data_IF_773803491994
#
_entry.id   IF_773803491994
#
_cell.length_a   1.000
_cell.length_b   1.000
_cell.length_c   1.000
_cell.angle_alpha   90.00
_cell.angle_beta   90.00
_cell.angle_gamma   90.00
#
_symmetry.space_group_name_H-M   'P 1'
#
loop_
_entity.id
_entity.type
_entity.pdbx_description
1 polymer ?
#
# COMPACT_ATOMS: atom_id res chain seq x y z
N UNK A 1 -41.34 32.05 34.42
CA UNK A 1 -41.88 32.16 33.25
C UNK A 1 -40.63 33.25 32.27
N UNK A 2 -40.32 32.97 31.11
CA UNK A 2 -39.03 32.68 30.40
C UNK A 2 -37.83 32.74 30.72
N UNK A 3 -36.97 32.50 30.25
CA UNK A 3 -35.74 33.44 29.83
C UNK A 3 -34.44 32.26 29.81
N UNK A 4 -34.45 31.11 28.58
CA UNK A 4 -33.57 30.23 27.95
C UNK A 4 -32.36 30.80 27.23
N UNK A 5 -31.42 30.90 28.32
CA UNK A 5 -29.67 31.41 27.67
C UNK A 5 -29.24 30.43 27.02
N UNK A 6 -29.83 30.12 25.98
CA UNK A 6 -28.58 29.26 24.44
C UNK A 6 -26.75 29.86 25.10
N UNK A 7 -26.51 28.89 25.76
CA UNK A 7 -24.94 28.64 25.97
C UNK A 7 -24.93 28.06 24.72
N UNK A 8 -24.18 28.49 23.91
CA UNK A 8 -23.65 28.17 22.47
C UNK A 8 -22.65 27.27 22.90
N UNK A 9 -22.69 25.88 23.51
CA UNK A 9 -22.14 24.50 23.30
C UNK A 9 -20.91 24.94 21.65
N UNK A 10 -19.88 25.31 21.95
CA UNK A 10 -19.16 24.98 20.37
C UNK A 10 -19.04 23.41 20.78
N UNK A 11 -20.07 22.96 19.84
CA UNK A 11 -19.80 21.39 18.64
C UNK A 11 -18.52 21.40 18.24
N UNK A 12 -17.26 20.68 19.32
CA UNK A 12 -16.10 20.37 18.62
C UNK A 12 -16.67 19.70 17.39
N UNK A 13 -16.25 19.98 16.10
CA UNK A 13 -16.25 19.07 15.32
C UNK A 13 -16.06 17.28 15.78
N UNK A 14 -17.35 16.90 15.12
CA UNK A 14 -17.75 15.40 15.70
C UNK A 14 -16.10 14.67 14.90
N UNK A 15 -15.39 14.05 15.89
CA UNK A 15 -14.47 13.44 15.71
C UNK A 15 -14.47 11.60 14.76
N UNK A 16 -13.58 12.08 13.36
CA UNK A 16 -14.56 11.77 12.28
C UNK A 16 -14.14 10.41 12.78
N UNK A 17 -15.29 9.79 12.69
CA UNK A 17 -15.76 7.99 12.99
C UNK A 17 -14.86 7.04 12.14
N UNK A 18 -13.58 6.21 12.77
CA UNK A 18 -13.52 5.71 11.78
C UNK A 18 -13.56 4.10 11.99
N UNK A 19 -13.72 3.43 10.71
CA UNK A 19 -14.49 2.22 10.54
C UNK A 19 -13.26 1.28 11.08
N UNK A 20 -12.27 1.52 11.26
CA UNK A 20 -10.95 0.92 11.80
C UNK A 20 -11.11 0.38 13.29
N UNK A 21 -11.03 -1.22 13.58
CA UNK A 21 -10.82 -1.44 14.74
C UNK A 21 -10.09 -0.55 15.66
N UNK A 22 -10.28 -0.48 17.23
CA UNK A 22 -8.83 0.47 17.52
C UNK A 22 -7.58 0.12 17.61
N UNK A 23 -7.44 -1.56 17.59
CA UNK A 23 -5.91 -1.91 17.72
C UNK A 23 -5.45 -1.45 15.91
N UNK A 24 -6.28 -1.68 15.13
CA UNK A 24 -5.72 -1.01 13.35
C UNK A 24 -5.55 0.38 13.63
N UNK A 25 -6.29 0.97 13.83
CA UNK A 25 -6.28 2.53 14.16
C UNK A 25 -4.71 3.16 14.71
N UNK A 26 -4.88 2.22 15.72
CA UNK A 26 -3.44 2.24 16.36
C UNK A 26 -1.89 2.31 15.43
N UNK A 27 -2.05 0.90 15.03
CA UNK A 27 -1.21 0.88 14.25
C UNK A 27 -1.15 1.62 12.67
N UNK A 28 -2.42 1.82 12.20
CA UNK A 28 -2.13 2.77 10.97
C UNK A 28 -1.82 3.97 11.14
N UNK A 29 -2.45 4.40 12.29
CA UNK A 29 -2.57 5.49 12.01
C UNK A 29 -1.97 6.58 13.10
N UNK A 30 -0.87 5.72 13.68
CA UNK A 30 -0.40 5.95 14.81
C UNK A 30 1.32 5.53 14.64
N UNK A 31 1.19 4.04 14.83
CA UNK A 31 2.60 3.47 15.02
C UNK A 31 3.58 3.82 13.39
N UNK A 32 3.19 3.75 12.59
CA UNK A 32 4.22 3.69 11.52
C UNK A 32 4.51 5.52 11.00
N UNK A 33 3.85 6.37 12.17
CA UNK A 33 4.34 7.78 12.07
C UNK A 33 5.03 8.16 13.03
N UNK A 34 6.02 7.00 14.34
CA UNK A 34 6.18 7.56 15.17
C UNK A 34 7.65 7.57 14.92
N UNK A 35 8.46 7.17 14.13
CA UNK A 35 9.83 7.24 13.86
C UNK A 35 9.57 8.21 12.58
N UNK A 36 10.62 9.01 12.53
CA UNK A 36 10.83 10.06 11.38
C UNK A 36 12.12 9.58 10.62
N UNK A 37 12.72 8.61 10.56
CA UNK A 37 13.71 8.67 10.08
C UNK A 37 13.62 8.39 8.74
N UNK A 38 14.95 8.91 7.98
CA UNK A 38 14.82 9.16 6.44
C UNK A 38 15.42 8.61 5.86
N UNK A 39 14.91 7.41 4.79
CA UNK A 39 15.75 6.33 3.58
C UNK A 39 16.17 6.67 2.24
N UNK A 40 17.18 6.84 1.70
CA UNK A 40 17.71 7.22 0.53
C UNK A 40 16.44 6.23 -0.28
N UNK A 41 16.22 6.75 -0.87
CA UNK A 41 15.54 5.64 -1.90
C UNK A 41 16.03 5.16 -2.98
N UNK A 42 17.06 5.71 -3.08
CA UNK A 42 18.01 4.49 -3.77
C UNK A 42 18.18 2.87 -3.48
N UNK A 43 18.33 2.83 -1.66
CA UNK A 43 18.03 1.61 -1.33
C UNK A 43 16.80 0.96 -1.39
N UNK A 44 15.85 1.68 -1.77
CA UNK A 44 14.59 0.98 -1.61
C UNK A 44 14.28 0.86 -3.21
N UNK A 45 14.85 1.17 -4.18
CA UNK A 45 14.09 1.31 -5.53
C UNK A 45 15.28 1.33 -6.15
N UNK A 46 15.95 0.66 -7.14
CA UNK A 46 16.89 1.21 -8.17
C UNK A 46 16.28 2.23 -9.28
N UNK A 47 17.16 2.64 -10.15
CA UNK A 47 17.16 3.86 -11.26
C UNK A 47 16.49 3.40 -12.20
N UNK A 48 15.72 1.83 -12.24
CA UNK A 48 14.85 1.14 -13.18
C UNK A 48 13.41 1.38 -12.83
N UNK A 49 13.22 1.40 -11.60
CA UNK A 49 12.05 1.53 -10.58
C UNK A 49 12.29 0.44 -10.07
N UNK A 50 12.32 -0.55 -10.01
CA UNK A 50 12.31 -2.10 -9.22
C UNK A 50 12.82 -1.99 -7.62
N UNK A 51 11.78 -2.55 -7.00
CA UNK A 51 11.85 -2.59 -5.38
C UNK A 51 12.89 -3.50 -4.54
N UNK A 52 14.34 -2.75 -4.26
CA UNK A 52 14.98 -3.68 -3.95
C UNK A 52 14.07 -4.45 -2.48
N UNK A 53 13.48 -5.85 -2.79
CA UNK A 53 12.56 -6.06 -1.56
C UNK A 53 13.40 -6.72 -0.42
N UNK A 54 14.40 -7.03 -0.81
CA UNK A 54 15.63 -7.41 0.62
C UNK A 54 15.84 -6.07 1.96
N UNK A 55 15.98 -5.29 1.32
CA UNK A 55 15.94 -3.35 2.08
C UNK A 55 14.88 -3.56 2.20
N UNK A 56 13.76 -3.69 1.84
CA UNK A 56 12.55 -3.52 3.01
C UNK A 56 11.91 -4.87 3.79
N UNK A 57 12.72 -5.86 3.50
CA UNK A 57 12.53 -7.05 4.35
C UNK A 57 12.95 -7.11 5.77
N UNK A 58 14.34 -6.47 5.39
CA UNK A 58 14.87 -6.09 6.97
C UNK A 58 14.11 -5.26 7.71
N UNK A 59 13.21 -4.81 7.69
CA UNK A 59 12.53 -4.30 8.56
C UNK A 59 11.34 -4.70 9.22
N UNK A 60 11.22 -6.12 8.51
CA UNK A 60 10.08 -7.11 8.93
C UNK A 60 10.74 -7.89 10.76
N UNK A 61 10.17 -7.73 11.73
CA UNK A 61 10.19 -8.03 12.87
C UNK A 61 9.78 -9.45 13.07
N UNK A 62 10.30 -10.37 14.10
CA UNK A 62 9.39 -11.77 13.78
C UNK A 62 10.04 -11.96 15.24
N UNK A 63 8.92 -12.59 16.40
CA UNK A 63 8.85 -13.25 17.39
C UNK A 63 9.75 -14.06 17.23
N UNK A 64 10.86 -13.89 18.88
CA UNK A 64 11.47 -15.23 19.19
C UNK A 64 10.92 -16.55 19.41
N UNK A 65 9.90 -16.45 19.30
CA UNK A 65 8.88 -17.83 20.20
C UNK A 65 8.66 -18.99 18.92
N UNK A 66 7.97 -17.90 17.73
CA UNK A 66 7.14 -18.51 16.35
C UNK A 66 7.44 -18.49 15.60
N UNK A 67 8.47 -17.42 15.03
CA UNK A 67 8.95 -16.65 13.85
C UNK A 67 7.74 -15.98 13.43
N UNK A 68 6.50 -15.79 13.80
CA UNK A 68 5.15 -14.36 14.16
C UNK A 68 5.76 -13.41 13.92
N UNK A 69 5.42 -12.63 12.90
CA UNK A 69 5.52 -11.31 12.71
C UNK A 69 5.35 -10.15 14.07
N UNK A 70 5.76 -10.15 14.18
CA UNK A 70 6.10 -8.49 15.45
C UNK A 70 5.93 -7.64 14.93
N UNK A 71 4.53 -7.04 14.60
CA UNK A 71 3.51 -6.29 13.77
C UNK A 71 3.99 -5.08 14.13
N UNK A 72 4.15 -5.04 15.70
CA UNK A 72 4.02 -3.46 15.97
C UNK A 72 5.54 -2.82 15.73
N UNK A 73 6.85 -3.78 15.93
CA UNK A 73 8.36 -3.34 15.74
C UNK A 73 8.07 -3.03 14.32
N UNK A 74 7.45 -4.25 13.42
CA UNK A 74 7.43 -4.19 11.99
C UNK A 74 6.73 -2.70 11.08
N UNK A 75 5.76 -2.39 11.53
CA UNK A 75 4.97 -1.18 11.50
C UNK A 75 6.09 0.30 11.68
N UNK A 76 6.22 -0.09 12.81
CA UNK A 76 7.14 1.21 13.59
C UNK A 76 8.30 0.92 12.40
N UNK A 77 8.80 0.00 11.50
CA UNK A 77 9.93 0.14 10.93
C UNK A 77 9.88 0.44 9.64
N UNK A 78 8.97 0.06 9.21
CA UNK A 78 8.40 0.48 7.51
C UNK A 78 7.71 1.88 7.26
N UNK A 79 6.95 2.04 8.58
CA UNK A 79 6.61 3.51 8.38
C UNK A 79 7.18 4.53 7.56
N UNK A 80 8.63 4.81 8.03
CA UNK A 80 9.25 5.80 7.43
C UNK A 80 9.86 5.42 6.02
N UNK A 81 10.13 4.11 6.05
CA UNK A 81 10.01 3.46 4.35
C UNK A 81 8.78 3.98 3.39
N UNK A 82 7.69 3.86 3.73
CA UNK A 82 6.43 4.44 3.34
C UNK A 82 6.32 6.00 3.03
N UNK A 83 6.63 6.34 4.00
CA UNK A 83 7.15 7.91 4.02
C UNK A 83 8.57 8.41 3.01
N UNK A 84 9.11 7.96 2.65
CA UNK A 84 10.24 8.08 1.85
C UNK A 84 9.70 7.72 0.10
N UNK A 85 9.21 6.90 0.27
CA UNK A 85 8.70 6.17 -1.25
C UNK A 85 7.55 7.25 -1.35
N UNK A 86 7.08 7.44 -0.33
CA UNK A 86 5.72 8.85 -0.76
C UNK A 86 6.42 10.19 -1.17
N UNK A 87 7.47 10.30 -0.74
CA UNK A 87 8.02 11.49 -0.90
C UNK A 87 8.66 11.58 -1.81
N UNK A 88 9.49 10.48 -2.54
CA UNK A 88 9.87 10.30 -3.81
C UNK A 88 9.02 10.56 -5.01
N UNK A 89 7.96 9.71 -4.65
CA UNK A 89 6.80 9.61 -5.89
C UNK A 89 6.18 11.16 -6.14
N UNK A 90 6.17 12.31 -4.64
CA UNK A 90 5.52 13.25 -4.84
C UNK A 90 6.77 14.37 -5.25
N UNK A 91 8.09 13.88 -5.27
CA UNK A 91 9.14 14.56 -5.83
C UNK A 91 9.35 14.54 -7.56
N UNK A 92 8.75 13.67 -8.08
CA UNK A 92 8.72 13.40 -9.51
C UNK A 92 7.67 13.95 -10.60
N UNK A 93 8.26 14.93 -11.69
CA UNK A 93 7.28 14.95 -12.16
C UNK A 93 6.14 14.08 -13.00
N UNK A 94 5.56 13.88 -13.75
CA UNK A 94 4.86 13.24 -14.34
C UNK A 94 5.63 12.28 -15.76
N UNK A 95 6.20 13.47 -16.44
CA UNK A 95 7.44 12.68 -17.12
C UNK A 95 8.24 11.86 -17.00
N UNK A 96 9.11 12.41 -15.66
CA UNK A 96 9.67 11.47 -15.00
C UNK A 96 8.98 9.96 -14.33
N UNK A 97 8.20 10.44 -13.72
CA UNK A 97 6.79 8.81 -13.53
C UNK A 97 6.88 8.00 -14.94
N UNK A 98 6.31 8.44 -16.12
CA UNK A 98 6.62 7.81 -17.29
C UNK A 98 7.34 6.67 -17.63
N UNK A 99 8.69 7.87 -18.03
CA UNK A 99 9.88 7.02 -18.12
C UNK A 99 10.51 5.94 -17.46
N UNK A 100 9.97 6.28 -16.46
CA UNK A 100 10.97 5.37 -15.12
C UNK A 100 10.07 4.25 -15.08
N UNK A 101 8.17 4.15 -15.16
CA UNK A 101 7.42 3.26 -13.98
C UNK A 101 6.67 2.97 -15.70
N UNK A 102 6.40 3.06 -16.78
CA UNK A 102 5.49 3.04 -17.34
C UNK A 102 5.32 1.97 -17.90
N UNK A 103 6.74 0.68 -18.04
CA UNK A 103 6.92 -0.41 -18.56
C UNK A 103 6.16 -1.84 -17.17
N UNK A 104 6.44 -1.22 -16.19
CA UNK A 104 5.96 -1.77 -15.19
C UNK A 104 4.73 -2.35 -15.10
N UNK A 105 3.41 -1.22 -15.76
CA UNK A 105 2.16 -1.16 -15.83
C UNK A 105 0.98 -1.41 -17.22
N UNK A 106 2.11 -1.97 -18.05
CA UNK A 106 1.65 -2.25 -19.04
C UNK A 106 1.07 -3.89 -19.45
N UNK A 107 1.58 -4.15 -18.52
CA UNK A 107 1.02 -5.76 -18.82
C UNK A 107 -0.73 -5.48 -18.05
N UNK A 108 -1.27 -4.81 -17.22
CA UNK A 108 -2.43 -4.42 -16.94
C UNK A 108 -3.17 -4.03 -17.80
N UNK A 109 -2.92 -3.52 -19.20
CA UNK A 109 -3.71 -2.29 -20.04
C UNK A 109 -4.42 -1.60 -19.58
N UNK A 110 -3.99 -0.80 -18.86
CA UNK A 110 -4.81 0.17 -17.64
C UNK A 110 -3.78 0.81 -17.69
N UNK A 111 -2.45 1.64 -18.40
CA UNK A 111 -1.67 2.73 -18.07
C UNK A 111 -2.26 4.12 -17.58
N UNK A 112 -3.08 4.23 -18.32
CA UNK A 112 -3.75 6.13 -17.88
C UNK A 112 -4.05 5.98 -16.64
N UNK A 113 -4.80 5.04 -16.23
CA UNK A 113 -5.02 4.36 -14.59
C UNK A 113 -3.97 4.63 -13.85
N UNK A 114 -2.72 4.10 -14.25
CA UNK A 114 -1.68 4.60 -13.29
C UNK A 114 -1.14 6.26 -13.31
N UNK A 115 -1.37 6.79 -14.13
CA UNK A 115 -1.12 8.34 -14.38
C UNK A 115 -2.41 9.06 -14.18
N UNK A 116 -3.40 8.98 -14.07
CA UNK A 116 -4.79 9.48 -13.40
C UNK A 116 -4.46 9.36 -11.79
N UNK A 117 -3.96 8.23 -11.32
CA UNK A 117 -3.67 8.14 -9.99
C UNK A 117 -2.67 8.60 -9.25
N UNK A 118 -1.67 8.48 -10.07
CA UNK A 118 -0.04 9.60 -9.61
C UNK A 118 -0.25 10.97 -9.72
N UNK A 119 -1.37 11.82 -10.54
CA UNK A 119 -1.66 13.22 -10.75
C UNK A 119 -2.28 13.32 -9.39
N UNK A 120 -3.24 12.19 -8.87
CA UNK A 120 -4.32 13.00 -7.97
C UNK A 120 -3.18 12.34 -6.37
N UNK A 121 -2.52 11.92 -6.38
CA UNK A 121 -1.36 11.86 -5.49
C UNK A 121 -0.70 12.62 -5.17
N UNK A 122 -0.10 13.70 -6.10
CA UNK A 122 0.63 15.01 -5.78
C UNK A 122 -0.23 16.01 -5.66
N UNK A 123 -1.79 16.41 -5.48
CA UNK A 123 -2.74 17.41 -5.12
C UNK A 123 -3.87 17.30 -3.68
N UNK A 124 -3.06 16.14 -3.23
CA UNK A 124 -3.28 15.69 -1.64
C UNK A 124 -4.90 16.01 -0.96
N UNK A 125 -5.48 15.52 -2.08
CA UNK A 125 -7.44 15.16 -1.97
C UNK A 125 -7.54 14.14 -1.54
N UNK A 126 -7.43 13.61 -0.12
CA UNK A 126 -7.34 12.11 0.68
C UNK A 126 -9.10 11.62 0.03
N UNK A 127 -9.87 12.12 0.09
CA UNK A 127 -10.89 11.30 -0.44
C UNK A 127 -11.15 10.93 -2.32
N UNK A 128 -10.13 11.71 -3.26
CA UNK A 128 -9.70 11.30 -4.43
C UNK A 128 -8.41 10.43 -4.01
N UNK A 129 -7.36 10.42 -3.42
CA UNK A 129 -6.29 9.37 -2.72
C UNK A 129 -6.69 8.16 -2.79
N UNK A 130 -7.86 8.43 -1.58
CA UNK A 130 -8.41 6.43 -1.62
C UNK A 130 -9.31 6.17 -2.43
N UNK A 131 -10.34 6.70 -3.46
CA UNK A 131 -11.01 6.65 -4.56
C UNK A 131 -9.69 5.62 -5.98
N UNK A 132 -8.56 6.55 -5.67
CA UNK A 132 -7.59 6.29 -7.03
C UNK A 132 -6.96 5.12 -6.36
N UNK A 133 -6.81 4.59 -4.97
CA UNK A 133 -5.74 3.44 -4.56
C UNK A 133 -7.50 2.24 -4.89
N UNK A 134 -8.24 2.86 -4.70
CA UNK A 134 -9.28 1.50 -4.88
C UNK A 134 -9.20 1.08 -6.17
N UNK A 135 -9.40 2.01 -7.33
CA UNK A 135 -9.48 2.06 -8.89
C UNK A 135 -8.34 1.08 -9.08
N UNK A 136 -6.95 1.61 -8.39
CA UNK A 136 -5.86 0.58 -8.79
C UNK A 136 -5.77 -0.53 -8.39
N UNK A 137 -6.29 -1.11 -7.12
CA UNK A 137 -6.05 -2.27 -6.72
C UNK A 137 -7.34 -2.82 -6.72
N UNK A 138 -8.48 -2.67 -7.81
CA UNK A 138 -9.70 -3.19 -8.58
C UNK A 138 -9.24 -3.60 -9.65
N UNK A 139 -8.10 -3.23 -10.41
CA UNK A 139 -7.12 -3.19 -11.59
C UNK A 139 -6.60 -3.89 -11.41
N UNK A 140 -5.33 -4.62 -10.67
CA UNK A 140 -4.49 -5.17 -10.51
C UNK A 140 -4.99 -6.55 -10.49
N UNK A 141 -6.10 -6.57 -9.33
CA UNK A 141 -6.92 -7.92 -9.07
C UNK A 141 -7.15 -8.15 -10.11
N UNK A 142 -8.07 -7.66 -11.14
CA UNK A 142 -8.38 -7.99 -12.65
C UNK A 142 -7.47 -8.30 -13.71
N UNK A 143 -6.04 -7.46 -13.35
CA UNK A 143 -5.10 -8.11 -14.38
C UNK A 143 -4.64 -9.18 -14.21
N UNK A 144 -4.25 -9.55 -13.01
CA UNK A 144 -4.08 -10.73 -11.97
C UNK A 144 -4.67 -12.09 -12.32
N UNK A 145 -6.15 -12.14 -12.30
CA UNK A 145 -7.25 -12.25 -12.74
C UNK A 145 -7.19 -13.12 -13.81
N UNK A 146 -6.67 -12.41 -15.23
CA UNK A 146 -6.94 -12.51 -16.26
C UNK A 146 -5.70 -13.18 -16.84
N UNK A 147 -4.20 -12.96 -16.13
CA UNK A 147 -3.07 -13.53 -16.18
C UNK A 147 -3.27 -14.99 -15.77
N UNK A 148 -4.17 -15.47 -14.50
CA UNK A 148 -4.53 -16.56 -13.79
C UNK A 148 -5.39 -17.29 -14.71
N UNK A 149 -6.13 -17.16 -15.08
CA UNK A 149 -7.54 -17.73 -16.04
C UNK A 149 -6.96 -17.79 -17.82
N UNK A 150 -6.08 -16.98 -18.20
CA UNK A 150 -5.29 -17.64 -18.88
C UNK A 150 -4.35 -19.13 -18.75
N UNK A 151 -4.41 -19.49 -17.91
CA UNK A 151 -3.26 -20.60 -17.39
C UNK A 151 -4.67 -21.59 -17.23
N UNK A 152 -5.60 -21.72 -17.20
CA UNK A 152 -6.59 -22.77 -17.55
C UNK A 152 -7.41 -23.63 -16.18
N UNK A 153 -7.25 -22.61 -14.85
CA UNK A 153 -7.64 -23.42 -14.05
C UNK A 153 -8.83 -22.30 -13.48
N UNK A 154 -9.85 -23.07 -11.77
CA UNK A 154 -10.75 -22.36 -11.03
C UNK A 154 -9.99 -20.82 -10.60
N UNK A 155 -10.71 -19.91 -10.70
CA UNK A 155 -10.26 -18.69 -10.17
C UNK A 155 -10.57 -18.20 -8.58
N UNK A 156 -9.31 -18.46 -7.94
CA UNK A 156 -9.19 -18.35 -6.41
C UNK A 156 -10.25 -17.17 -6.24
N UNK A 157 -11.10 -16.84 -4.98
CA UNK A 157 -11.98 -16.31 -4.23
C UNK A 157 -11.08 -14.82 -4.06
N UNK A 158 -10.11 -15.24 -2.89
CA UNK A 158 -8.90 -13.98 -2.70
C UNK A 158 -7.62 -13.33 -3.27
N UNK A 159 -7.53 -12.20 -3.12
CA UNK A 159 -6.15 -12.04 -3.97
C UNK A 159 -5.17 -12.68 -3.58
N UNK A 160 -5.28 -12.78 -2.09
CA UNK A 160 -4.11 -13.50 -1.33
C UNK A 160 -3.88 -15.16 -2.25
N UNK A 161 -4.63 -15.53 -2.26
CA UNK A 161 -4.95 -16.66 -2.72
C UNK A 161 -4.26 -16.73 -4.45
N UNK A 162 -4.84 -15.88 -5.12
CA UNK A 162 -4.29 -15.58 -6.57
C UNK A 162 -2.95 -15.45 -6.04
N UNK A 163 -2.98 -14.87 -5.98
CA UNK A 163 -0.85 -13.89 -5.43
C UNK A 163 -0.15 -15.23 -5.01
N UNK A 164 -0.51 -15.91 -3.78
CA UNK A 164 0.14 -17.01 -3.46
C UNK A 164 0.23 -18.68 -4.63
N UNK A 165 -0.64 -18.59 -6.06
CA UNK A 165 -0.57 -19.28 -7.11
C UNK A 165 0.72 -19.91 -8.11
N UNK A 166 0.83 -20.81 -8.06
CA UNK A 166 1.65 -21.21 -9.04
C UNK A 166 1.75 -20.62 -10.64
N UNK A 167 1.06 -20.14 -10.68
CA UNK A 167 0.72 -19.49 -11.69
C UNK A 167 1.10 -18.68 -12.15
N UNK A 168 0.96 -17.64 -10.94
CA UNK A 168 1.78 -16.14 -11.14
C UNK A 168 2.71 -16.18 -10.77
N UNK A 169 3.33 -17.27 -10.02
CA UNK A 169 5.30 -17.32 -10.09
C UNK A 169 6.01 -17.80 -11.20
N UNK A 170 5.29 -18.28 -11.65
CA UNK A 170 5.89 -18.27 -13.22
C UNK A 170 5.88 -17.26 -14.25
N UNK A 171 4.50 -16.42 -13.87
CA UNK A 171 4.76 -14.96 -14.67
C UNK A 171 6.06 -13.62 -13.71
N UNK A 172 5.88 -14.27 -12.98
CA UNK A 172 6.57 -13.07 -12.04
C UNK A 172 7.63 -13.06 -11.42
N UNK A 173 7.99 -14.55 -11.78
CA UNK A 173 9.35 -15.42 -10.80
C UNK A 173 9.14 -16.04 -9.75
N UNK A 174 9.87 -17.14 -9.61
CA UNK A 174 10.22 -18.57 -8.70
C UNK A 174 11.21 -18.08 -7.32
N UNK A 175 11.26 -16.60 -7.28
CA UNK A 175 12.12 -15.75 -6.44
C UNK A 175 11.51 -15.26 -4.94
N UNK A 176 9.90 -15.26 -5.40
CA UNK A 176 9.14 -14.11 -4.60
C UNK A 176 8.42 -14.78 -3.85
N UNK A 177 8.83 -15.33 -2.69
CA UNK A 177 7.53 -16.51 -2.03
C UNK A 177 6.61 -15.60 -1.16
N UNK A 178 5.83 -15.43 -2.14
CA UNK A 178 4.50 -15.02 -1.94
C UNK A 178 3.63 -15.90 -0.48
N UNK A 179 4.00 -17.03 -0.01
CA UNK A 179 3.49 -17.21 0.37
C UNK A 179 3.45 -17.13 2.13
N UNK A 180 5.17 -17.01 2.29
CA UNK A 180 5.75 -16.77 3.55
C UNK A 180 5.30 -15.15 3.76
N UNK A 181 5.49 -14.45 2.71
CA UNK A 181 4.68 -13.35 2.86
C UNK A 181 3.24 -12.70 2.87
N UNK A 182 2.14 -13.33 2.53
CA UNK A 182 0.62 -13.52 2.70
C UNK A 182 0.26 -13.98 4.39
N UNK A 183 0.96 -15.36 4.62
CA UNK A 183 0.62 -16.19 5.58
C UNK A 183 0.58 -15.41 6.72
N UNK A 184 1.17 -13.84 6.96
CA UNK A 184 1.04 -13.01 8.17
C UNK A 184 0.35 -12.09 8.44
N UNK A 185 -0.42 -11.99 6.86
CA UNK A 185 -1.38 -10.35 6.88
C UNK A 185 -2.20 -11.12 7.09
N UNK A 186 -3.24 -12.22 7.17
CA UNK A 186 -4.97 -12.20 7.34
C UNK A 186 -4.86 -13.38 7.91
#
# INVERSE_FOLDING_TARGET
MPGLRWRSLMALPDAVSTCLSPPVHYMICKLGFEKKDIYDINDIVSENGEVHWQAVTEHLHYLESDQSVDYVKSVQSLGPICESINLHFKSLTKEQFVVQYSAWFRWTNYTELFLEVFDVLQYAQATQVALGLMKLTSCLERALGDVYLLIGKDCPFLLRDLLASEQLAVVFGQDVDWVSYYRHIF
#
